data_IF_570724400948
#
_entry.id   IF_570724400948
#
_cell.length_a   1.000
_cell.length_b   1.000
_cell.length_c   1.000
_cell.angle_alpha   90.00
_cell.angle_beta   90.00
_cell.angle_gamma   90.00
#
_symmetry.space_group_name_H-M   'P 1'
#
loop_
_entity.id
_entity.type
_entity.pdbx_description
1 polymer ?
#
# COMPACT_ATOMS: atom_id res chain seq x y z
N UNK A 1 30.80 12.51 -4.50
CA UNK A 1 30.42 11.56 -4.04
C UNK A 1 29.91 11.95 -2.80
N UNK A 2 28.71 12.22 -2.17
CA UNK A 2 27.75 12.01 -1.50
C UNK A 2 27.71 10.50 -0.85
N UNK A 3 28.51 10.22 0.51
CA UNK A 3 28.03 8.79 0.79
C UNK A 3 27.20 9.27 1.62
N UNK A 4 25.90 8.51 1.46
CA UNK A 4 24.59 8.13 2.32
C UNK A 4 24.91 7.92 3.76
N UNK A 5 24.30 8.60 4.83
CA UNK A 5 24.79 8.05 5.79
C UNK A 5 24.41 6.43 6.62
N UNK A 6 24.83 5.80 7.21
CA UNK A 6 23.67 4.51 7.35
C UNK A 6 22.64 4.83 7.88
N UNK A 7 21.81 4.07 7.07
CA UNK A 7 20.42 3.92 7.61
C UNK A 7 20.65 2.82 9.24
N UNK A 8 19.76 3.40 9.92
CA UNK A 8 19.77 2.56 11.35
C UNK A 8 18.08 2.77 11.97
N UNK A 9 17.99 1.72 12.18
CA UNK A 9 16.49 1.20 12.95
C UNK A 9 16.72 2.00 14.47
N UNK A 10 15.76 2.90 14.64
CA UNK A 10 15.38 3.71 15.97
C UNK A 10 14.78 3.12 16.67
N UNK A 11 13.87 2.87 16.16
CA UNK A 11 12.80 2.14 17.08
C UNK A 11 11.06 1.38 16.05
N UNK A 12 10.71 0.87 16.85
CA UNK A 12 9.63 0.36 16.34
C UNK A 12 8.28 1.05 17.11
N UNK A 13 7.20 1.69 16.16
CA UNK A 13 5.90 1.67 16.90
C UNK A 13 4.90 0.71 16.70
N UNK A 14 4.33 -0.12 17.68
CA UNK A 14 3.38 -0.96 17.50
C UNK A 14 2.32 -0.27 17.74
N UNK A 15 1.17 -0.39 16.83
CA UNK A 15 -0.80 0.06 16.74
C UNK A 15 -1.40 -0.96 17.09
N UNK A 16 -2.18 -1.68 18.34
CA UNK A 16 -2.80 -2.50 17.93
C UNK A 16 -4.07 -2.10 18.35
N UNK A 17 -5.26 -2.60 17.40
CA UNK A 17 -6.11 -2.21 17.11
C UNK A 17 -7.39 -3.67 16.83
N UNK A 18 -8.77 -3.39 17.13
CA UNK A 18 -9.61 -4.21 17.07
C UNK A 18 -10.12 -3.79 15.61
N UNK A 19 -10.61 -4.68 14.31
CA UNK A 19 -11.45 -4.51 13.61
C UNK A 19 -12.97 -5.13 13.77
N UNK A 20 -13.84 -4.53 13.81
CA UNK A 20 -15.26 -5.34 14.27
C UNK A 20 -16.31 -4.64 12.66
N UNK A 21 -16.46 -6.09 12.11
CA UNK A 21 -17.17 -5.81 11.15
C UNK A 21 -18.84 -5.81 11.25
N UNK A 22 -19.01 -4.51 10.88
CA UNK A 22 -20.89 -4.48 10.95
C UNK A 22 -21.58 -4.67 9.75
N UNK A 23 -20.91 -5.20 8.78
CA UNK A 23 -21.55 -6.30 7.31
C UNK A 23 -20.94 -6.97 6.95
N UNK A 24 -20.89 -7.69 6.01
CA UNK A 24 -20.41 -8.81 5.77
C UNK A 24 -18.76 -8.40 4.95
N UNK A 25 -17.63 -9.03 5.09
CA UNK A 25 -16.42 -8.90 4.11
C UNK A 25 -16.07 -9.62 3.63
N UNK A 26 -15.44 -9.41 2.82
CA UNK A 26 -14.83 -10.53 1.58
C UNK A 26 -13.40 -9.73 0.94
N UNK A 27 -12.53 -10.81 1.01
CA UNK A 27 -11.65 -10.59 0.24
C UNK A 27 -11.61 -11.32 -0.95
N UNK A 28 -11.14 -11.59 -1.91
CA UNK A 28 -11.04 -12.18 -3.36
C UNK A 28 -9.87 -12.90 -2.58
N UNK A 29 -9.31 -14.08 -3.61
CA UNK A 29 -8.29 -15.15 -3.77
C UNK A 29 -7.48 -14.26 -4.83
N UNK A 30 -7.44 -13.52 -5.71
CA UNK A 30 -7.32 -13.42 -6.76
C UNK A 30 -7.00 -14.27 -8.06
N UNK A 31 -7.96 -15.32 -8.48
CA UNK A 31 -7.79 -16.50 -8.99
C UNK A 31 -7.72 -15.94 -10.24
N UNK A 32 -6.36 -16.50 -11.01
CA UNK A 32 -6.89 -15.98 -12.85
C UNK A 32 -7.12 -17.33 -13.45
N UNK A 33 -7.12 -18.42 -12.67
CA UNK A 33 -7.84 -19.22 -13.33
C UNK A 33 -9.38 -19.65 -13.27
N UNK A 34 -10.12 -19.17 -15.02
CA UNK A 34 -11.61 -19.29 -14.93
C UNK A 34 -11.68 -20.69 -15.34
N UNK A 35 -11.99 -20.90 -14.10
CA UNK A 35 -12.62 -22.91 -14.13
C UNK A 35 -13.86 -22.93 -14.57
N UNK A 36 -14.68 -23.68 -16.08
CA UNK A 36 -15.89 -23.56 -16.78
C UNK A 36 -16.29 -24.69 -15.49
N UNK A 37 -17.60 -23.68 -14.99
CA UNK A 37 -18.16 -24.67 -14.03
C UNK A 37 -17.90 -24.20 -12.70
N UNK A 38 -16.65 -23.90 -12.27
CA UNK A 38 -16.27 -23.59 -11.07
C UNK A 38 -16.81 -22.33 -10.34
N UNK A 39 -16.86 -21.76 -9.10
CA UNK A 39 -17.16 -20.93 -8.02
C UNK A 39 -16.20 -19.60 -8.76
N UNK A 40 -16.90 -18.37 -9.53
CA UNK A 40 -16.04 -17.45 -10.31
C UNK A 40 -15.02 -16.43 -8.79
N UNK A 41 -15.63 -16.69 -7.80
CA UNK A 41 -15.56 -16.01 -6.78
C UNK A 41 -14.72 -17.26 -5.40
N UNK A 42 -13.26 -16.94 -5.62
CA UNK A 42 -12.80 -17.92 -4.24
C UNK A 42 -12.35 -16.72 -3.18
N UNK A 43 -12.93 -17.00 -2.52
CA UNK A 43 -12.59 -16.16 -0.68
C UNK A 43 -10.84 -16.32 -0.14
N UNK A 44 -10.06 -15.54 0.09
CA UNK A 44 -8.79 -15.83 0.24
C UNK A 44 -8.46 -16.57 1.92
N UNK A 45 -8.17 -17.41 1.85
CA UNK A 45 -7.55 -18.56 3.53
C UNK A 45 -6.80 -18.47 3.35
N UNK A 46 -6.55 -18.75 4.79
CA UNK A 46 -5.10 -19.21 5.61
C UNK A 46 -4.85 -20.38 5.65
N UNK A 47 -3.58 -20.89 4.56
CA UNK A 47 -3.21 -21.79 4.17
C UNK A 47 -3.10 -23.14 5.08
N UNK A 48 -2.77 -22.80 6.58
CA UNK A 48 -3.05 -23.79 7.50
C UNK A 48 -4.09 -23.94 8.29
N UNK A 49 -4.63 -22.90 8.15
CA UNK A 49 -6.02 -22.98 9.05
C UNK A 49 -7.62 -23.19 8.20
N UNK A 50 -7.22 -22.28 6.78
CA UNK A 50 -8.23 -22.65 6.00
C UNK A 50 -9.66 -21.70 6.37
N UNK A 51 -9.46 -20.95 7.18
CA UNK A 51 -10.08 -20.10 7.78
C UNK A 51 -9.93 -18.86 6.61
N UNK A 52 -11.11 -17.82 6.98
CA UNK A 52 -10.69 -16.20 5.36
C UNK A 52 -10.53 -15.66 6.76
N UNK A 53 -9.77 -14.94 6.01
CA UNK A 53 -8.37 -13.74 7.11
C UNK A 53 -8.77 -12.82 5.99
N UNK A 54 -7.81 -11.90 6.76
CA UNK A 54 -7.35 -10.52 6.31
C UNK A 54 -6.05 -10.13 6.15
N UNK A 55 -5.26 -10.37 4.88
CA UNK A 55 -4.05 -10.18 5.11
C UNK A 55 -3.41 -9.14 4.93
N UNK A 56 -2.46 -8.80 5.50
CA UNK A 56 -1.95 -7.84 6.12
C UNK A 56 -1.56 -7.07 4.99
N UNK A 57 -1.10 -7.38 3.38
CA UNK A 57 -1.23 -6.39 2.36
C UNK A 57 -2.51 -6.23 1.88
N UNK A 58 -3.27 -6.57 2.22
CA UNK A 58 -4.63 -5.99 1.41
C UNK A 58 -4.94 -4.80 2.39
N UNK A 59 -4.82 -5.11 3.63
CA UNK A 59 -5.18 -4.06 4.88
C UNK A 59 -4.27 -3.27 4.45
N UNK A 60 -2.58 -3.37 4.18
CA UNK A 60 -2.11 -1.83 3.99
C UNK A 60 -2.31 -1.20 2.36
N UNK A 61 -2.85 -2.24 1.51
CA UNK A 61 -2.81 -1.56 0.32
C UNK A 61 -4.39 -1.00 -0.14
N UNK A 62 -4.93 -1.28 0.63
CA UNK A 62 -6.82 0.06 1.02
C UNK A 62 -5.82 0.80 2.13
N UNK A 63 -5.59 0.85 2.91
CA UNK A 63 -4.79 2.01 3.48
C UNK A 63 -4.09 2.92 2.99
N UNK A 64 -3.65 2.58 1.96
CA UNK A 64 -2.68 3.54 1.10
C UNK A 64 -3.59 3.94 -0.04
N UNK A 65 -4.34 2.97 -0.57
CA UNK A 65 -5.38 3.73 -1.55
C UNK A 65 -6.35 4.87 -1.27
N UNK A 66 -7.24 4.36 0.21
CA UNK A 66 -7.78 5.57 1.06
C UNK A 66 -7.01 7.03 1.10
N UNK A 67 -5.60 6.47 1.53
CA UNK A 67 -5.02 8.25 1.79
C UNK A 67 -4.53 8.77 0.34
N UNK A 68 -4.44 8.38 -0.45
CA UNK A 68 -4.13 8.61 -1.77
C UNK A 68 -5.42 9.18 -2.70
N UNK A 69 -6.09 8.54 -2.61
CA UNK A 69 -8.09 9.32 -2.99
C UNK A 69 -8.11 10.48 -1.83
N UNK A 70 -7.75 10.65 -0.86
CA UNK A 70 -7.88 11.70 0.02
C UNK A 70 -7.10 12.78 0.05
N UNK A 71 -5.46 13.04 -0.44
CA UNK A 71 -4.87 13.65 -0.80
C UNK A 71 -5.21 14.90 -2.18
N UNK A 72 -5.81 14.03 -3.06
CA UNK A 72 -6.41 14.53 -4.23
C UNK A 72 -5.21 14.86 -5.36
N UNK A 73 -4.38 14.18 -4.90
CA UNK A 73 -2.96 13.76 -6.21
C UNK A 73 -3.00 12.77 -7.18
N UNK A 74 -4.10 11.63 -6.34
CA UNK A 74 -4.31 10.23 -7.39
C UNK A 74 -4.42 10.50 -8.77
N UNK A 75 -4.15 10.17 -9.67
CA UNK A 75 -4.74 9.75 -11.35
C UNK A 75 -4.93 8.30 -11.68
N UNK A 76 -4.24 7.98 -12.57
CA UNK A 76 -4.77 6.50 -13.24
C UNK A 76 -3.63 5.86 -12.49
N UNK A 77 -2.70 5.79 -11.81
CA UNK A 77 -1.63 5.02 -11.09
C UNK A 77 -1.42 5.49 -9.84
N UNK A 78 -0.74 4.56 -8.88
CA UNK A 78 -0.57 4.97 -7.51
C UNK A 78 0.47 5.66 -7.32
N UNK A 79 0.29 6.48 -6.49
CA UNK A 79 1.19 8.03 -5.96
C UNK A 79 2.69 7.42 -6.49
N UNK A 80 3.72 8.31 -6.81
CA UNK A 80 4.76 8.06 -7.10
C UNK A 80 6.05 9.43 -6.77
N UNK A 81 7.02 9.35 -7.10
CA UNK A 81 7.93 10.45 -7.13
C UNK A 81 7.28 11.54 -7.92
N UNK A 82 6.97 11.52 -9.21
CA UNK A 82 6.65 12.56 -9.51
C UNK A 82 5.11 13.12 -9.32
N UNK A 83 4.47 12.80 -8.76
CA UNK A 83 3.41 13.21 -7.90
C UNK A 83 3.97 14.07 -6.82
N UNK A 84 4.89 13.95 -6.27
CA UNK A 84 5.41 14.62 -5.03
C UNK A 84 6.54 15.99 -5.36
N UNK A 85 6.58 15.92 -6.78
CA UNK A 85 7.71 16.72 -7.43
C UNK A 85 6.29 17.75 -8.20
N UNK A 86 5.53 17.35 -8.45
CA UNK A 86 3.86 18.27 -8.94
C UNK A 86 3.33 18.73 -7.80
N UNK A 87 3.43 18.34 -6.92
CA UNK A 87 2.27 18.88 -5.97
C UNK A 87 3.16 20.16 -5.49
N UNK A 88 2.40 20.42 -4.52
CA UNK A 88 2.41 21.88 -3.58
C UNK A 88 1.30 22.16 -2.15
N UNK A 89 1.75 22.91 -1.58
CA UNK A 89 1.22 23.13 -0.11
C UNK A 89 1.04 21.71 0.68
N UNK A 90 0.16 21.64 1.15
CA UNK A 90 -0.65 20.67 2.32
C UNK A 90 -0.78 19.37 1.24
N UNK A 91 -0.96 19.41 0.13
CA UNK A 91 -1.09 18.22 -0.96
C UNK A 91 0.30 17.87 -0.94
N UNK A 92 1.18 18.71 -1.10
CA UNK A 92 2.51 17.67 -1.39
C UNK A 92 2.85 17.57 -0.04
N UNK A 93 2.64 18.07 1.07
CA UNK A 93 3.17 17.00 2.69
C UNK A 93 2.24 15.75 2.64
N UNK A 94 0.87 15.71 2.12
CA UNK A 94 0.43 14.53 2.03
C UNK A 94 0.77 13.23 1.46
N UNK A 95 1.14 13.82 0.12
CA UNK A 95 1.54 12.68 -0.97
C UNK A 95 3.21 12.38 -0.21
N UNK A 96 4.24 13.27 0.25
CA UNK A 96 5.21 13.04 0.91
C UNK A 96 5.03 12.44 1.80
N UNK A 97 3.98 12.19 2.85
CA UNK A 97 3.66 11.29 4.30
C UNK A 97 3.38 9.91 3.73
N UNK A 98 2.36 9.78 2.49
CA UNK A 98 2.02 8.23 2.16
C UNK A 98 3.40 7.56 1.57
N UNK A 99 4.51 8.18 0.66
CA UNK A 99 5.11 7.89 0.20
C UNK A 99 6.29 7.38 1.47
N UNK A 100 6.51 7.68 2.07
CA UNK A 100 6.94 7.56 3.19
C UNK A 100 6.72 6.30 3.97
N UNK A 101 5.49 6.33 4.19
CA UNK A 101 4.94 5.62 4.97
C UNK A 101 4.57 3.79 4.32
N UNK A 102 3.96 4.21 2.81
CA UNK A 102 3.60 2.82 2.44
C UNK A 102 5.29 2.56 1.13
N UNK A 103 5.91 3.35 0.62
CA UNK A 103 6.82 3.20 -0.01
C UNK A 103 6.86 3.57 -1.43
N UNK A 104 7.91 3.63 -2.34
CA UNK A 104 7.51 4.14 -3.53
C UNK A 104 7.82 2.70 -4.43
N UNK A 105 6.91 2.90 -5.67
CA UNK A 105 7.70 1.24 -6.49
C UNK A 105 9.11 1.53 -7.34
N UNK A 106 10.02 0.52 -7.06
CA UNK A 106 11.20 1.29 -7.27
C UNK A 106 11.60 0.73 -9.10
N UNK A 107 11.88 2.11 -9.20
CA UNK A 107 11.90 2.61 -10.37
C UNK A 107 13.71 3.03 -10.21
N UNK A 108 14.35 2.59 -11.00
CA UNK A 108 16.07 2.76 -10.92
C UNK A 108 16.31 4.23 -11.34
N UNK A 109 15.56 5.30 -12.27
CA UNK A 109 15.82 6.35 -12.64
C UNK A 109 15.40 7.22 -10.93
N UNK A 110 14.57 6.57 -10.29
CA UNK A 110 13.71 7.43 -9.19
C UNK A 110 14.89 7.11 -7.86
N UNK A 111 15.39 5.99 -7.79
CA UNK A 111 16.54 5.52 -6.49
C UNK A 111 17.39 6.86 -6.97
N UNK A 112 17.94 7.08 -8.34
CA UNK A 112 19.41 8.47 -8.39
C UNK A 112 18.74 9.50 -7.95
N UNK A 113 17.30 9.89 -8.43
CA UNK A 113 16.56 11.42 -7.57
C UNK A 113 16.49 11.14 -6.41
N UNK A 114 16.23 10.57 -5.77
CA UNK A 114 16.28 10.59 -4.04
C UNK A 114 17.40 10.22 -3.83
N UNK A 115 17.87 10.21 -4.25
CA UNK A 115 19.67 10.06 -3.50
C UNK A 115 20.26 11.46 -3.17
N UNK A 116 19.82 12.52 -4.17
CA UNK A 116 20.26 13.85 -3.95
C UNK A 116 19.49 14.55 -3.15
#
# INVERSE_FOLDING_TARGET
MTQQAPQQLTGITTIQATLELVSGLRIGAGDSEMRIGGVDNTVIRHPHTQAPYIPGSSLKGKMRSLLEWRSGAVKEAPLGYPDLQNASGAVQAEVKHILQLFGISGDAKLGKEMQE
#
